data_IF_060250533344
#
_entry.id   IF_060250533344
#
_cell.length_a   1.000
_cell.length_b   1.000
_cell.length_c   1.000
_cell.angle_alpha   90.00
_cell.angle_beta   90.00
_cell.angle_gamma   90.00
#
_symmetry.space_group_name_H-M   'P 1'
#
loop_
_entity.id
_entity.type
_entity.pdbx_description
1 polymer ?
#
# COMPACT_ATOMS: atom_id res chain seq x y z
N UNK A 1 25.59 -28.62 -5.66
CA UNK A 1 25.80 -27.45 -6.39
C UNK A 1 24.51 -27.17 -6.47
N UNK A 2 23.98 -25.93 -5.44
CA UNK A 2 23.04 -24.99 -5.42
C UNK A 2 22.54 -24.44 -6.70
N UNK A 3 21.19 -24.56 -7.39
CA UNK A 3 20.86 -23.79 -8.66
C UNK A 3 20.79 -22.43 -8.16
N UNK A 4 21.24 -21.53 -8.84
CA UNK A 4 20.49 -20.27 -8.51
C UNK A 4 19.46 -19.97 -9.31
N UNK A 5 18.24 -20.19 -8.62
CA UNK A 5 16.70 -19.99 -9.17
C UNK A 5 17.03 -18.55 -9.50
N UNK A 6 17.28 -17.89 -10.86
CA UNK A 6 17.23 -16.49 -11.34
C UNK A 6 15.54 -16.17 -11.42
N UNK A 7 15.28 -15.09 -10.85
CA UNK A 7 13.98 -14.80 -10.40
C UNK A 7 13.77 -14.18 -11.74
N UNK A 8 12.72 -14.49 -11.90
CA UNK A 8 11.66 -13.81 -12.93
C UNK A 8 11.73 -12.42 -13.17
N UNK A 9 11.83 -11.58 -14.02
CA UNK A 9 11.70 -10.13 -14.07
C UNK A 9 10.36 -9.79 -12.88
N UNK A 10 9.32 -10.31 -13.41
CA UNK A 10 7.88 -10.08 -12.39
C UNK A 10 8.16 -10.18 -10.49
N UNK A 11 9.37 -11.53 -10.41
CA UNK A 11 9.64 -11.29 -8.99
C UNK A 11 10.36 -10.25 -8.71
N UNK A 12 11.36 -9.80 -9.61
CA UNK A 12 12.64 -9.01 -9.38
C UNK A 12 11.56 -7.70 -9.17
N UNK A 13 10.29 -7.48 -9.72
CA UNK A 13 9.56 -6.01 -9.73
C UNK A 13 8.77 -5.95 -8.71
N UNK A 14 8.10 -7.27 -8.21
CA UNK A 14 7.47 -7.16 -6.99
C UNK A 14 8.44 -7.22 -5.80
N UNK A 15 9.60 -7.58 -5.60
CA UNK A 15 10.54 -7.15 -4.44
C UNK A 15 10.84 -6.24 -4.43
N UNK A 16 11.07 -5.54 -5.79
CA UNK A 16 11.75 -3.65 -5.59
C UNK A 16 10.56 -2.81 -4.98
N UNK A 17 9.11 -3.48 -5.47
CA UNK A 17 7.98 -2.90 -4.79
C UNK A 17 7.41 -3.00 -3.15
N UNK A 18 8.02 -4.39 -3.06
CA UNK A 18 7.57 -4.86 -1.63
C UNK A 18 8.45 -3.47 -0.60
N UNK A 19 10.09 -3.72 -1.29
CA UNK A 19 10.72 -2.60 -0.56
C UNK A 19 10.55 -1.44 -0.23
N UNK A 20 10.45 -0.98 -1.16
CA UNK A 20 9.96 0.73 -1.53
C UNK A 20 8.63 0.72 -0.58
N UNK A 21 7.53 0.12 -0.91
CA UNK A 21 6.27 0.06 0.80
C UNK A 21 6.70 0.08 1.68
N UNK A 22 7.99 -0.66 1.89
CA UNK A 22 8.57 -1.25 3.19
C UNK A 22 8.89 0.48 4.02
N UNK A 23 9.90 1.22 3.16
CA UNK A 23 10.47 2.47 3.03
C UNK A 23 9.44 3.63 3.04
N UNK A 24 8.30 4.02 2.65
CA UNK A 24 7.54 4.56 2.54
C UNK A 24 6.74 4.67 3.52
N UNK A 25 6.46 3.31 4.19
CA UNK A 25 5.35 3.43 5.27
C UNK A 25 6.04 4.32 6.48
N UNK A 26 7.42 3.52 6.94
CA UNK A 26 8.42 3.68 7.84
C UNK A 26 8.77 5.28 7.76
N UNK A 27 8.68 5.88 6.38
CA UNK A 27 8.49 7.08 6.52
C UNK A 27 7.18 8.06 6.88
N UNK A 28 6.34 7.44 6.67
CA UNK A 28 4.93 8.12 6.97
C UNK A 28 4.74 8.36 8.27
N UNK A 29 5.22 7.10 8.86
CA UNK A 29 4.66 6.60 10.71
C UNK A 29 6.00 7.57 11.00
N UNK A 30 7.42 7.99 10.49
CA UNK A 30 7.81 9.25 10.85
C UNK A 30 7.72 10.62 11.24
N UNK A 31 6.87 10.76 10.02
CA UNK A 31 6.05 12.15 9.84
C UNK A 31 4.93 12.34 10.94
N UNK A 32 4.42 10.87 11.19
CA UNK A 32 2.99 11.13 11.86
C UNK A 32 3.55 11.43 13.55
N UNK A 33 4.97 11.19 13.67
CA UNK A 33 5.79 11.50 14.82
C UNK A 33 6.21 12.75 15.05
N UNK A 34 6.62 13.28 13.84
CA UNK A 34 6.86 15.05 13.96
C UNK A 34 6.15 15.81 15.11
N UNK A 35 7.26 16.78 15.54
CA UNK A 35 7.43 17.65 16.91
C UNK A 35 6.29 18.55 16.00
N UNK A 36 6.27 19.01 14.68
CA UNK A 36 5.42 19.71 14.11
C UNK A 36 4.09 19.85 14.03
N UNK A 37 3.59 20.16 14.20
CA UNK A 37 1.97 19.73 13.95
C UNK A 37 1.52 20.19 12.58
N UNK A 38 1.85 21.15 11.71
CA UNK A 38 2.03 21.28 9.99
C UNK A 38 1.99 19.85 9.51
N UNK A 39 2.87 19.39 10.29
CA UNK A 39 3.61 18.44 9.48
C UNK A 39 3.15 16.91 9.24
N UNK A 40 2.53 16.56 11.08
CA UNK A 40 1.63 15.33 11.74
C UNK A 40 0.07 15.51 10.57
N UNK A 41 -0.47 16.76 10.37
CA UNK A 41 -1.82 16.87 9.81
C UNK A 41 -1.64 17.01 8.52
N UNK A 42 -0.59 17.43 7.43
CA UNK A 42 -0.34 16.87 6.33
C UNK A 42 -0.08 15.00 5.96
N UNK A 43 0.23 14.55 6.61
CA UNK A 43 0.80 13.48 7.03
C UNK A 43 -0.57 12.16 6.92
N UNK A 44 -1.49 12.77 8.31
CA UNK A 44 -2.37 11.95 7.80
C UNK A 44 -3.36 12.28 7.43
N UNK A 45 -3.50 13.78 6.50
CA UNK A 45 -4.41 13.61 5.39
C UNK A 45 -4.26 13.48 4.16
N UNK A 46 -2.31 13.21 3.70
CA UNK A 46 -2.30 12.30 2.51
C UNK A 46 -2.91 10.66 2.74
N UNK A 47 -2.43 10.17 3.89
CA UNK A 47 -2.86 8.81 4.29
C UNK A 47 -4.09 8.37 4.23
N UNK A 48 -5.36 9.63 4.69
CA UNK A 48 -6.69 9.40 4.84
C UNK A 48 -7.06 9.56 3.05
N UNK A 49 -6.65 10.65 2.36
CA UNK A 49 -6.59 10.74 0.64
C UNK A 49 -6.50 9.19 -0.04
N UNK A 50 -5.42 8.62 0.14
CA UNK A 50 -4.84 7.10 -0.15
C UNK A 50 -5.87 6.07 0.19
N UNK A 51 -6.67 6.16 1.26
CA UNK A 51 -7.32 5.05 1.34
C UNK A 51 -8.39 5.34 1.09
N UNK A 52 -9.01 6.08 1.47
CA UNK A 52 -10.58 6.37 1.12
C UNK A 52 -10.40 6.70 -0.51
N UNK A 53 -9.70 7.29 -1.49
CA UNK A 53 -9.69 7.54 -2.71
C UNK A 53 -9.47 5.95 -3.16
N UNK A 54 -9.47 4.71 -3.11
CA UNK A 54 -9.37 3.65 -3.44
C UNK A 54 -10.52 3.45 -3.76
N UNK A 55 -10.63 2.88 -5.62
CA UNK A 55 -12.00 2.51 -5.77
C UNK A 55 -12.40 0.94 -5.30
N UNK A 56 -13.76 1.12 -4.59
CA UNK A 56 -13.98 0.16 -3.80
C UNK A 56 -13.94 -0.89 -4.75
N UNK A 57 -13.43 -2.41 -4.95
CA UNK A 57 -13.92 -2.91 -5.61
C UNK A 57 -15.73 -3.62 -5.24
N UNK A 58 -16.76 -3.41 -5.83
CA UNK A 58 -17.60 -4.04 -5.88
C UNK A 58 -17.77 -5.14 -6.65
N UNK A 59 -17.77 -6.28 -5.72
CA UNK A 59 -17.46 -7.57 -6.66
C UNK A 59 -19.77 -7.71 -6.64
N UNK A 60 -19.81 -7.58 -7.82
CA UNK A 60 -21.61 -7.60 -8.05
C UNK A 60 -21.26 -9.24 -8.61
N UNK A 61 -22.01 -10.39 -7.56
CA UNK A 61 -22.25 -11.65 -7.76
C UNK A 61 -23.39 -11.43 -8.98
N UNK A 62 -23.28 -12.65 -10.07
CA UNK A 62 -24.45 -12.78 -10.91
C UNK A 62 -25.73 -12.92 -10.40
N UNK A 63 -26.01 -13.29 -9.30
CA UNK A 63 -27.18 -12.71 -8.64
C UNK A 63 -27.40 -11.82 -7.99
N UNK A 64 -27.03 -10.52 -8.14
CA UNK A 64 -27.58 -9.31 -7.68
C UNK A 64 -27.10 -8.93 -6.22
N UNK A 65 -26.07 -9.97 -5.65
CA UNK A 65 -26.22 -9.57 -3.78
C UNK A 65 -24.69 -8.67 -3.99
N UNK A 66 -24.79 -7.54 -3.38
CA UNK A 66 -23.48 -6.45 -3.27
C UNK A 66 -22.98 -7.75 -2.03
N UNK A 67 -21.72 -8.11 -2.02
CA UNK A 67 -20.66 -8.95 -1.16
C UNK A 67 -20.27 -7.92 -1.27
N UNK A 68 -19.69 -6.93 0.09
CA UNK A 68 -18.48 -6.76 0.36
C UNK A 68 -17.23 -7.48 0.65
N UNK A 69 -16.05 -7.46 -0.24
CA UNK A 69 -14.82 -8.46 -0.03
C UNK A 69 -14.60 -7.40 0.93
N UNK A 70 -13.74 -7.81 2.19
CA UNK A 70 -12.64 -7.38 3.08
C UNK A 70 -11.25 -7.59 2.87
#
# INVERSE_FOLDING_TARGET
>A
MKKTQHKTPIEKSNKILENNLVKATETMISLLNSKDERVRMSATNFIIEKITSRPIVLVVDKDNHLKRST
#
